data_IF_945156043743
#
_entry.id   IF_945156043743
#
_cell.length_a   1.000
_cell.length_b   1.000
_cell.length_c   1.000
_cell.angle_alpha   90.00
_cell.angle_beta   90.00
_cell.angle_gamma   90.00
#
_symmetry.space_group_name_H-M   'P 1'
#
loop_
_entity.id
_entity.type
_entity.pdbx_description
1 polymer ?
#
# COMPACT_ATOMS: atom_id res chain seq x y z
N UNK A 1 10.92 -6.35 4.59
CA UNK A 1 9.27 -6.98 4.39
C UNK A 1 8.14 -7.30 5.57
N UNK A 2 8.87 -8.13 6.47
CA UNK A 2 7.84 -8.26 7.69
C UNK A 2 7.65 -6.71 8.39
N UNK A 3 8.52 -6.20 8.62
CA UNK A 3 8.08 -5.16 9.16
C UNK A 3 7.17 -4.01 8.67
N UNK A 4 7.64 -4.04 6.77
CA UNK A 4 6.47 -3.53 6.29
C UNK A 4 4.96 -4.18 6.36
N UNK A 5 4.85 -5.39 6.36
CA UNK A 5 3.28 -5.69 6.49
C UNK A 5 2.64 -5.59 8.64
N UNK A 6 3.82 -5.27 9.38
CA UNK A 6 3.48 -5.72 10.76
C UNK A 6 2.72 -3.92 10.64
N UNK A 7 3.75 -3.02 9.88
CA UNK A 7 2.96 -1.80 10.32
C UNK A 7 1.31 -1.81 9.59
N UNK A 8 1.14 -2.66 8.24
CA UNK A 8 -0.36 -2.36 7.73
C UNK A 8 -1.21 -3.07 8.35
N UNK A 9 -0.70 -4.12 9.22
CA UNK A 9 -1.88 -4.61 10.15
C UNK A 9 -2.29 -3.60 11.61
N UNK A 10 -1.22 -2.82 11.78
CA UNK A 10 -1.20 -2.22 12.69
C UNK A 10 -2.00 -0.57 12.09
N UNK A 11 -2.22 -0.18 11.06
CA UNK A 11 -3.13 0.66 10.60
C UNK A 11 -4.53 0.00 10.39
N UNK A 12 -4.38 -1.28 9.76
CA UNK A 12 -5.93 -1.68 9.81
C UNK A 12 -6.51 -2.27 10.78
N UNK A 13 -5.94 -2.04 12.40
CA UNK A 13 -6.14 -2.64 13.55
C UNK A 13 -6.88 -1.12 13.88
N UNK A 14 -6.15 -0.15 13.62
CA UNK A 14 -6.61 1.14 14.03
C UNK A 14 -7.65 2.07 13.47
N UNK A 15 -7.97 1.09 11.96
CA UNK A 15 -9.25 1.60 11.42
C UNK A 15 -10.45 0.64 11.87
N UNK A 16 -10.45 -0.20 12.74
CA UNK A 16 -11.05 -0.80 13.06
C UNK A 16 -12.24 0.33 14.49
N UNK A 17 -11.15 1.09 14.91
CA UNK A 17 -11.45 2.02 15.94
C UNK A 17 -12.47 3.08 15.35
N UNK A 18 -12.37 3.74 14.00
CA UNK A 18 -13.01 4.77 13.18
C UNK A 18 -14.55 4.30 12.88
N UNK A 19 -15.41 4.98 13.04
CA UNK A 19 -16.65 4.38 12.88
C UNK A 19 -16.33 4.15 11.19
N UNK A 20 -17.53 3.38 9.99
CA UNK A 20 -17.30 3.27 8.89
C UNK A 20 -17.25 4.63 7.77
N UNK A 21 -17.97 5.71 8.75
CA UNK A 21 -17.77 7.18 8.02
C UNK A 21 -16.98 7.86 8.06
N UNK A 22 -15.70 7.74 9.26
CA UNK A 22 -14.59 8.27 9.64
C UNK A 22 -13.79 7.75 8.61
N UNK A 23 -13.98 6.26 8.89
CA UNK A 23 -12.74 5.40 7.84
C UNK A 23 -12.70 5.86 6.39
N UNK A 24 -14.25 6.25 5.75
CA UNK A 24 -14.28 6.40 4.90
C UNK A 24 -13.62 7.87 4.02
N UNK A 25 -13.69 9.09 5.32
CA UNK A 25 -13.31 9.69 4.62
C UNK A 25 -11.83 9.93 4.75
N UNK A 26 -10.74 9.10 5.81
CA UNK A 26 -9.53 8.40 5.78
C UNK A 26 -9.14 7.62 5.24
N UNK A 27 -9.69 7.23 4.42
CA UNK A 27 -9.38 6.22 3.40
C UNK A 27 -8.31 6.00 2.62
N UNK A 28 -7.81 7.23 1.80
CA UNK A 28 -6.77 7.58 1.25
C UNK A 28 -5.63 7.79 1.91
N UNK A 29 -5.81 8.34 3.01
CA UNK A 29 -4.60 8.60 4.13
C UNK A 29 -4.31 7.01 4.74
N UNK A 30 -5.76 6.22 5.13
CA UNK A 30 -5.28 4.75 5.54
C UNK A 30 -4.15 3.98 4.68
N UNK A 31 -4.94 4.30 3.57
CA UNK A 31 -4.48 3.54 2.49
C UNK A 31 -2.62 3.36 2.11
N UNK A 32 -2.43 4.99 2.04
CA UNK A 32 -1.12 5.40 2.13
C UNK A 32 -0.09 4.68 3.37
N UNK A 33 -0.13 4.90 4.12
CA UNK A 33 0.03 4.46 5.66
C UNK A 33 0.27 3.07 5.47
N UNK A 34 -0.77 2.23 5.27
CA UNK A 34 -0.57 0.91 4.79
C UNK A 34 0.87 0.12 4.17
N UNK A 35 0.46 0.96 2.90
CA UNK A 35 0.97 0.52 1.95
C UNK A 35 2.65 1.39 1.78
N UNK A 36 2.84 2.36 2.52
CA UNK A 36 3.97 3.03 2.60
C UNK A 36 4.90 3.34 3.43
N UNK A 37 6.26 3.16 3.41
CA UNK A 37 6.87 3.40 4.77
C UNK A 37 7.24 5.06 4.96
N UNK A 38 7.30 4.52 6.67
CA UNK A 38 7.28 6.37 6.76
C UNK A 38 8.78 7.03 6.22
N UNK A 39 9.78 5.93 5.77
CA UNK A 39 11.26 5.99 5.68
C UNK A 39 11.24 6.45 3.97
N UNK A 40 11.01 8.05 3.44
CA UNK A 40 11.05 7.70 1.95
C UNK A 40 12.41 7.44 1.38
N UNK A 41 13.59 7.96 2.47
CA UNK A 41 15.42 7.44 1.54
C UNK A 41 15.00 5.70 1.47
N UNK A 42 14.49 5.35 2.29
CA UNK A 42 14.72 3.47 1.97
C UNK A 42 13.83 3.31 0.71
N UNK A 43 12.84 3.69 0.27
CA UNK A 43 12.00 3.60 -0.88
C UNK A 43 12.67 3.25 -2.06
N UNK A 44 13.67 3.84 -3.02
CA UNK A 44 13.79 3.09 -4.20
C UNK A 44 14.81 2.29 -3.98
N UNK A 45 15.47 2.00 -2.60
CA UNK A 45 16.19 0.51 -2.17
C UNK A 45 15.02 -0.59 -2.29
N UNK A 46 14.02 -0.04 -2.09
CA UNK A 46 12.98 -1.17 -1.48
C UNK A 46 12.70 -1.51 -2.91
N UNK A 47 12.33 -0.68 -3.76
CA UNK A 47 11.25 -1.06 -4.63
C UNK A 47 12.22 -1.60 -6.09
N UNK A 48 13.97 -1.31 -5.65
CA UNK A 48 14.92 -2.16 -6.43
C UNK A 48 15.06 -3.51 -5.80
N UNK A 49 15.17 -3.94 -5.16
CA UNK A 49 15.11 -4.89 -3.98
C UNK A 49 13.45 -5.82 -4.96
N UNK A 50 13.36 -5.33 -5.06
CA UNK A 50 10.91 -5.82 -5.06
C UNK A 50 11.81 -6.70 -6.20
N UNK A 51 11.98 -5.21 -7.72
CA UNK A 51 12.12 -6.03 -9.00
C UNK A 51 13.12 -6.60 -9.23
N UNK A 52 14.62 -6.93 -8.47
CA UNK A 52 15.31 -7.83 -8.69
C UNK A 52 15.00 -9.29 -7.94
N UNK A 53 14.16 -9.10 -6.98
CA UNK A 53 13.80 -10.90 -6.29
C UNK A 53 13.20 -11.77 -7.59
N UNK A 54 12.33 -10.87 -8.75
CA UNK A 54 11.96 -11.83 -9.73
C UNK A 54 13.11 -12.76 -10.21
N UNK A 55 14.60 -12.34 -9.99
CA UNK A 55 15.67 -13.48 -10.39
C UNK A 55 15.03 -15.00 -9.65
N UNK A 56 15.09 -15.00 -8.65
CA UNK A 56 15.50 -15.68 -7.30
C UNK A 56 14.21 -16.33 -7.05
N UNK A 57 13.65 -17.51 -7.40
CA UNK A 57 12.22 -18.17 -6.81
C UNK A 57 11.85 -17.96 -5.24
N UNK A 58 13.20 -18.13 -4.88
CA UNK A 58 12.57 -18.80 -3.13
C UNK A 58 12.13 -17.03 -2.63
N UNK A 59 13.23 -16.32 -3.09
CA UNK A 59 13.12 -14.60 -2.77
C UNK A 59 11.31 -14.32 -3.08
N UNK A 60 11.15 -14.48 -4.64
CA UNK A 60 9.66 -14.44 -4.99
C UNK A 60 8.42 -14.61 -4.29
N UNK A 61 8.93 -16.22 -3.64
CA UNK A 61 7.57 -16.78 -2.96
C UNK A 61 7.72 -16.43 -1.97
N UNK A 62 8.41 -15.70 -1.41
CA UNK A 62 8.60 -14.60 0.23
C UNK A 62 7.96 -13.59 -0.35
N UNK A 63 7.72 -12.75 -0.96
CA UNK A 63 7.13 -11.80 -1.35
C UNK A 63 6.07 -11.87 -1.73
N UNK A 64 5.62 -12.78 -2.31
CA UNK A 64 4.08 -13.07 -2.54
C UNK A 64 3.24 -13.23 -1.77
N UNK A 65 4.14 -14.07 -0.67
CA UNK A 65 3.18 -14.62 0.56
C UNK A 65 3.21 -13.26 1.68
N UNK A 66 3.76 -12.54 1.56
CA UNK A 66 3.92 -10.09 1.85
C UNK A 66 2.90 -10.26 1.78
N UNK A 67 3.09 -10.11 0.43
CA UNK A 67 1.55 -9.64 -0.23
C UNK A 67 0.63 -9.88 -0.48
N UNK A 68 0.38 -10.85 0.23
CA UNK A 68 -1.23 -11.39 0.52
C UNK A 68 -1.53 -10.92 1.92
N UNK A 69 -0.26 -10.88 2.97
CA UNK A 69 -0.60 -10.00 4.57
C UNK A 69 -1.07 -8.81 3.84
N UNK A 70 -0.37 -8.03 2.94
CA UNK A 70 -0.73 -6.81 2.81
C UNK A 70 -1.93 -6.92 2.54
N UNK A 71 -2.05 -7.35 1.54
CA UNK A 71 -3.39 -6.98 0.52
C UNK A 71 -4.57 -7.54 2.04
N UNK A 72 -4.47 -8.56 2.19
CA UNK A 72 -5.32 -8.68 3.65
C UNK A 72 -5.67 -7.77 4.96
N UNK A 73 -4.45 -6.58 4.99
CA UNK A 73 -4.87 -5.75 5.91
C UNK A 73 -5.03 -4.62 5.10
N UNK A 74 -4.91 -4.73 3.94
CA UNK A 74 -6.10 -3.38 2.94
C UNK A 74 -7.00 -3.64 2.98
N UNK A 75 -7.50 -5.01 2.41
CA UNK A 75 -9.02 -5.32 2.44
C UNK A 75 -9.88 -4.83 4.17
N UNK A 76 -8.93 -5.26 4.95
CA UNK A 76 -9.49 -4.67 6.22
C UNK A 76 -10.17 -3.42 6.15
N UNK A 77 -9.04 -2.54 5.77
CA UNK A 77 -9.38 -1.07 5.68
C UNK A 77 -10.71 -0.95 4.73
N UNK A 78 -10.33 -1.42 3.61
CA UNK A 78 -11.76 -0.99 2.32
C UNK A 78 -12.83 -1.89 2.61
N UNK A 79 -13.11 -3.00 3.47
CA UNK A 79 -14.21 -3.04 4.23
C UNK A 79 -14.97 -2.18 4.90
N UNK A 80 -14.02 -2.00 5.64
CA UNK A 80 -14.67 -0.60 7.07
C UNK A 80 -14.98 0.60 6.75
N UNK A 81 -14.43 0.92 5.41
CA UNK A 81 -14.75 2.05 4.71
C UNK A 81 -15.59 2.15 3.60
N UNK A 82 -15.87 1.10 3.37
CA UNK A 82 -17.55 0.72 2.18
C UNK A 82 -16.68 0.75 0.88
N UNK A 83 -16.08 0.75 1.05
CA UNK A 83 -15.07 0.69 -0.27
C UNK A 83 -14.93 -0.18 -1.38
N UNK A 84 -15.28 -0.81 -2.54
CA UNK A 84 -15.79 -1.51 -3.26
C UNK A 84 -14.36 -1.89 -4.20
N UNK A 85 -13.25 -1.57 -3.85
CA UNK A 85 -11.92 -1.84 -4.76
C UNK A 85 -11.59 -3.31 -4.38
N UNK A 86 -10.57 -3.62 -5.17
CA UNK A 86 -9.91 -4.83 -4.66
C UNK A 86 -8.27 -4.87 -4.24
N UNK A 87 -8.29 -5.36 -2.88
CA UNK A 87 -7.04 -4.79 -2.18
C UNK A 87 -5.67 -4.52 -2.91
N UNK A 88 -5.80 -5.87 -3.96
CA UNK A 88 -4.59 -6.26 -4.96
C UNK A 88 -4.33 -4.85 -5.67
N UNK A 89 -5.70 -4.16 -6.40
CA UNK A 89 -5.60 -3.61 -7.10
C UNK A 89 -4.86 -1.57 -6.56
N UNK A 90 -5.35 -1.95 -5.37
CA UNK A 90 -4.99 -1.14 -4.84
C UNK A 90 -3.41 -0.65 -4.23
N UNK A 91 -3.14 -1.82 -3.93
CA UNK A 91 -1.72 -2.24 -3.74
C UNK A 91 -0.47 -2.14 -5.11
N UNK A 92 -1.34 -2.95 -6.44
CA UNK A 92 -0.43 -1.74 -7.37
C UNK A 92 -0.75 -0.64 -7.83
N UNK A 93 -1.50 -0.08 -7.89
CA UNK A 93 -1.82 1.48 -7.77
C UNK A 93 -0.82 2.39 -6.97
N UNK A 94 -0.42 1.72 -5.54
CA UNK A 94 0.82 2.51 -4.74
C UNK A 94 2.03 2.22 -5.41
N UNK A 95 2.20 1.13 -5.69
CA UNK A 95 3.87 0.55 -6.31
C UNK A 95 3.98 0.85 -7.71
N UNK A 96 2.71 1.13 -8.75
CA UNK A 96 3.34 1.71 -9.63
C UNK A 96 3.08 3.00 -9.55
N UNK A 97 2.51 3.97 -8.90
CA UNK A 97 2.65 5.24 -8.43
C UNK A 97 4.18 5.49 -8.13
N UNK A 98 4.92 4.71 -7.01
CA UNK A 98 5.46 4.73 -6.35
C UNK A 98 7.20 4.76 -7.38
N UNK A 99 6.88 3.81 -7.87
CA UNK A 99 8.07 3.64 -9.01
C UNK A 99 7.75 4.40 -10.45
N UNK A 100 7.26 5.10 -10.41
CA UNK A 100 6.84 6.10 -11.31
C UNK A 100 7.32 7.57 -10.78
N UNK A 101 6.97 7.47 -9.79
CA UNK A 101 7.71 8.84 -8.86
C UNK A 101 9.03 8.87 -8.66
N UNK A 102 9.40 7.87 -8.27
CA UNK A 102 10.98 7.81 -8.14
C UNK A 102 12.16 7.78 -9.50
N UNK A 103 11.17 7.06 -10.92
CA UNK A 103 12.05 7.30 -11.23
C UNK A 103 11.70 8.62 -12.56
N UNK A 104 11.12 9.43 -11.86
CA UNK A 104 10.96 10.35 -12.85
C UNK A 104 10.97 12.00 -11.80
N UNK A 105 11.12 11.57 -10.48
CA UNK A 105 11.79 12.76 -9.33
C UNK A 105 10.74 13.33 -9.06
N UNK A 106 9.64 12.94 -9.02
CA UNK A 106 8.12 13.72 -8.14
C UNK A 106 8.18 12.72 -7.00
N UNK A 107 7.20 13.23 -5.72
CA UNK A 107 6.98 13.07 -4.60
C UNK A 107 5.94 11.54 -4.30
N UNK A 108 6.69 10.55 -3.99
CA UNK A 108 5.57 9.11 -3.74
C UNK A 108 4.54 9.24 -3.57
N UNK A 109 4.49 9.85 -2.10
CA UNK A 109 2.80 9.72 -1.76
C UNK A 109 1.90 10.44 -2.45
N UNK A 110 2.34 11.85 -2.71
CA UNK A 110 1.56 12.70 -3.84
C UNK A 110 1.09 12.03 -5.09
N UNK A 111 1.77 11.19 -5.35
CA UNK A 111 1.55 10.10 -7.27
C UNK A 111 0.34 9.33 -6.57
N UNK A 112 1.07 8.88 -5.69
CA UNK A 112 0.21 7.45 -5.32
C UNK A 112 -1.44 7.75 -4.41
N UNK A 113 -1.63 9.06 -3.77
CA UNK A 113 -2.61 9.65 -3.59
C UNK A 113 -3.73 9.87 -4.85
N UNK A 114 -2.72 10.62 -5.73
CA UNK A 114 -3.84 11.00 -7.11
C UNK A 114 -4.40 9.99 -7.51
N UNK A 115 -3.56 8.74 -7.68
CA UNK A 115 -4.01 7.35 -8.23
C UNK A 115 -5.06 6.73 -7.54
N UNK A 116 -4.71 6.76 -6.38
CA UNK A 116 -5.51 6.18 -5.59
C UNK A 116 -7.57 7.25 -5.49
N UNK A 117 -7.23 8.47 -5.26
CA UNK A 117 -8.28 9.53 -5.38
C UNK A 117 -9.37 9.07 -6.77
N UNK A 118 -8.19 9.07 -8.00
CA UNK A 118 -8.54 8.72 -8.93
C UNK A 118 -9.86 7.26 -9.09
N UNK A 119 -9.01 6.63 -8.52
CA UNK A 119 -9.60 5.25 -8.27
C UNK A 119 -10.94 4.58 -7.43
N UNK A 120 -10.80 6.00 -6.84
CA UNK A 120 -11.85 5.77 -5.63
C UNK A 120 -13.28 6.93 -6.16
N UNK A 121 -13.00 7.57 -7.33
CA UNK A 121 -13.58 8.38 -8.27
C UNK A 121 -14.20 10.03 -6.63
N UNK A 122 -12.60 10.69 -6.34
CA UNK A 122 -12.93 11.40 -5.76
C UNK A 122 -11.73 12.53 -5.91
#
# INVERSE_FOLDING_TARGET
IELWIARAEKVAQAADAFSPEECRERVVDLLLEACLPDDTVSMPAHYAQLIASAEAPVVTEAYRKGREALDAAVNRILVRAGVNLTPSVVVALVDGGAVKAISEGYDVREIARMLLETALDR
#
